data_IF_166977177076
#
_entry.id   IF_166977177076
#
_cell.length_a   1.000
_cell.length_b   1.000
_cell.length_c   1.000
_cell.angle_alpha   90.00
_cell.angle_beta   90.00
_cell.angle_gamma   90.00
#
_symmetry.space_group_name_H-M   'P 1'
#
loop_
_entity.id
_entity.type
_entity.pdbx_description
1 polymer ?
#
# COMPACT_ATOMS: atom_id res chain seq x y z
N UNK A 1 -16.47 3.81 -6.48
CA UNK A 1 -16.64 3.42 -7.93
C UNK A 1 -17.58 2.34 -8.16
N UNK A 2 -17.21 1.48 -7.48
CA UNK A 2 -18.42 -0.04 -7.71
C UNK A 2 -20.23 0.68 -6.99
N UNK A 3 -20.43 1.59 -6.42
CA UNK A 3 -21.53 1.29 -5.92
C UNK A 3 -22.15 2.49 -6.80
N UNK A 4 -21.10 3.27 -7.27
CA UNK A 4 -21.64 4.39 -8.44
C UNK A 4 -22.51 3.35 -9.69
N UNK A 5 -20.66 2.56 -9.99
CA UNK A 5 -21.40 1.75 -11.40
C UNK A 5 -22.61 1.14 -11.25
N UNK A 6 -23.18 0.08 -9.90
CA UNK A 6 -24.32 -0.43 -9.42
C UNK A 6 -25.75 0.27 -10.01
N UNK A 7 -25.54 1.67 -8.82
CA UNK A 7 -26.61 2.61 -8.50
C UNK A 7 -26.82 3.16 -10.12
N UNK A 8 -25.95 3.34 -11.10
CA UNK A 8 -26.15 3.66 -12.23
C UNK A 8 -26.66 3.03 -13.13
N UNK A 9 -26.58 1.50 -13.04
CA UNK A 9 -27.15 0.27 -14.01
C UNK A 9 -28.28 0.04 -13.64
N UNK A 10 -28.54 -0.03 -11.96
CA UNK A 10 -30.01 -0.37 -11.51
C UNK A 10 -31.05 0.71 -11.64
N UNK A 11 -30.74 2.36 -11.97
CA UNK A 11 -31.74 3.32 -12.17
C UNK A 11 -31.63 4.14 -11.50
N UNK A 12 -32.04 5.39 -11.40
CA UNK A 12 -31.57 6.29 -10.60
C UNK A 12 -32.55 6.53 -9.11
N UNK A 13 -33.48 6.06 -9.33
CA UNK A 13 -34.66 5.62 -8.01
C UNK A 13 -34.71 3.91 -7.18
N UNK A 14 -33.03 3.90 -7.93
CA UNK A 14 -32.73 2.36 -7.24
C UNK A 14 -32.90 2.29 -5.38
N UNK A 15 -32.43 3.73 -5.11
CA UNK A 15 -32.12 3.87 -3.56
C UNK A 15 -33.08 4.19 -2.88
N UNK A 16 -34.05 4.83 -3.40
CA UNK A 16 -35.34 4.93 -3.17
C UNK A 16 -36.43 3.72 -2.76
N UNK A 17 -36.00 2.67 -3.51
CA UNK A 17 -36.88 2.00 -3.80
C UNK A 17 -36.95 0.99 -2.23
N UNK A 18 -38.69 0.53 -1.55
CA UNK A 18 -38.52 -0.59 -0.86
C UNK A 18 -38.42 -1.47 -0.99
N UNK A 19 -38.19 -2.13 0.12
CA UNK A 19 -37.84 -3.78 0.09
C UNK A 19 -39.09 -4.43 -0.04
N UNK A 20 -39.05 -5.74 -1.12
CA UNK A 20 -40.32 -6.19 -1.09
C UNK A 20 -40.74 -6.90 0.47
N UNK A 21 -41.92 -7.03 0.67
CA UNK A 21 -42.73 -7.79 1.63
C UNK A 21 -42.90 -9.39 1.63
N UNK A 22 -42.07 -9.96 2.57
CA UNK A 22 -41.71 -11.64 2.43
C UNK A 22 -42.27 -11.86 3.26
N UNK A 23 -43.03 -13.17 3.60
CA UNK A 23 -44.32 -13.92 4.59
C UNK A 23 -43.76 -14.29 5.91
N UNK A 24 -42.25 -14.31 6.00
CA UNK A 24 -41.19 -14.35 6.92
C UNK A 24 -40.17 -13.15 7.35
N UNK A 25 -40.04 -12.21 6.57
CA UNK A 25 -39.67 -11.08 7.20
C UNK A 25 -40.02 -9.90 6.88
N UNK A 26 -40.63 -8.76 7.28
CA UNK A 26 -41.34 -8.02 6.85
C UNK A 26 -39.98 -6.39 6.34
N UNK A 27 -40.37 -6.18 5.60
CA UNK A 27 -39.89 -4.45 4.95
C UNK A 27 -39.68 -3.55 6.16
N UNK A 28 -38.76 -2.97 6.60
CA UNK A 28 -38.48 -1.86 7.39
C UNK A 28 -40.03 -0.81 7.46
N UNK A 29 -40.70 -0.93 8.70
CA UNK A 29 -41.81 0.26 9.10
C UNK A 29 -41.22 0.43 9.78
N UNK A 30 -41.25 2.36 10.05
CA UNK A 30 -40.78 2.98 11.16
C UNK A 30 -41.81 2.83 12.32
N UNK A 31 -42.64 2.82 12.15
CA UNK A 31 -43.83 2.90 13.51
C UNK A 31 -43.30 1.31 13.93
N UNK A 32 -43.20 0.29 13.71
CA UNK A 32 -42.81 -1.15 13.94
C UNK A 32 -41.97 -1.12 14.32
N UNK A 33 -40.39 -0.93 13.88
CA UNK A 33 -39.46 -0.29 14.55
C UNK A 33 -39.07 0.48 15.80
N UNK A 34 -39.83 1.44 15.91
CA UNK A 34 -40.17 2.41 16.81
C UNK A 34 -40.23 1.33 18.48
N UNK A 35 -41.22 0.87 18.27
CA UNK A 35 -42.06 -0.11 19.34
C UNK A 35 -41.10 -1.06 20.05
N UNK A 36 -40.45 -1.51 18.83
CA UNK A 36 -39.62 -3.14 18.79
C UNK A 36 -38.23 -2.42 19.60
N UNK A 37 -37.59 -1.30 19.30
CA UNK A 37 -36.41 -0.71 19.66
C UNK A 37 -36.06 -0.44 21.18
N UNK A 38 -37.68 0.34 21.21
CA UNK A 38 -37.98 1.08 22.54
C UNK A 38 -38.35 -0.18 23.94
N UNK A 39 -39.28 -0.83 23.26
CA UNK A 39 -39.37 -2.47 23.97
C UNK A 39 -38.25 -3.32 24.17
N UNK A 40 -37.36 -3.69 23.29
CA UNK A 40 -36.68 -5.01 23.11
C UNK A 40 -34.89 -4.59 22.87
N UNK A 41 -34.37 -3.06 22.46
CA UNK A 41 -33.99 -2.53 22.13
C UNK A 41 -32.69 -3.04 20.87
N UNK A 42 -33.77 -3.90 20.31
CA UNK A 42 -33.36 -4.39 18.80
C UNK A 42 -34.76 -4.14 17.69
N UNK A 43 -34.29 -4.65 16.35
CA UNK A 43 -35.45 -4.44 15.25
C UNK A 43 -34.90 -5.38 14.14
N UNK A 44 -35.36 -6.07 13.64
CA UNK A 44 -34.55 -7.36 12.68
C UNK A 44 -35.79 -7.21 11.46
N UNK A 45 -35.22 -6.26 9.84
CA UNK A 45 -36.12 -6.28 9.16
C UNK A 45 -35.48 -6.38 7.59
N UNK A 46 -36.20 -6.45 6.25
CA UNK A 46 -35.62 -5.78 5.37
C UNK A 46 -35.58 -5.01 5.29
N UNK A 47 -34.29 -4.20 4.27
CA UNK A 47 -34.05 -2.87 4.08
C UNK A 47 -33.45 -3.23 2.68
N UNK A 48 -33.49 -2.26 1.77
CA UNK A 48 -32.41 -1.93 0.58
C UNK A 48 -30.81 -1.73 1.09
N UNK A 49 -30.39 -3.01 0.77
CA UNK A 49 -28.39 -2.19 0.81
C UNK A 49 -28.14 -1.06 0.45
N UNK A 50 -28.88 -0.41 -0.40
CA UNK A 50 -28.46 1.21 -0.93
C UNK A 50 -29.12 2.14 -0.27
N UNK A 51 -29.86 1.86 1.01
CA UNK A 51 -29.70 3.13 2.43
C UNK A 51 -28.33 2.65 3.28
N UNK A 52 -27.76 2.09 3.30
CA UNK A 52 -26.53 1.98 4.32
C UNK A 52 -25.80 2.81 3.32
N UNK A 53 -25.09 3.79 4.49
CA UNK A 53 -23.99 4.86 3.98
C UNK A 53 -22.70 4.14 3.83
N UNK A 54 -22.05 4.43 2.42
CA UNK A 54 -21.49 3.13 1.76
C UNK A 54 -19.92 4.30 1.90
N UNK A 55 -20.03 5.63 2.34
CA UNK A 55 -19.10 6.25 2.44
C UNK A 55 -18.78 6.09 4.32
N UNK A 56 -19.59 6.05 5.13
CA UNK A 56 -19.37 5.55 6.31
C UNK A 56 -18.52 4.43 6.79
N UNK A 57 -17.35 3.95 7.84
CA UNK A 57 -16.89 3.54 8.33
C UNK A 57 -16.82 3.81 9.47
N UNK A 58 -16.97 2.62 10.28
CA UNK A 58 -17.16 2.84 11.99
C UNK A 58 -15.31 3.07 12.85
N UNK A 59 -14.76 2.83 11.71
CA UNK A 59 -13.31 2.54 12.54
C UNK A 59 -12.20 3.24 10.81
N UNK A 60 -12.84 4.76 10.69
CA UNK A 60 -12.12 5.03 9.33
C UNK A 60 -10.41 4.73 9.51
N UNK A 61 -9.68 5.05 10.74
CA UNK A 61 -8.16 5.27 10.41
C UNK A 61 -7.65 3.84 10.59
N UNK A 62 -8.86 2.48 10.07
CA UNK A 62 -7.85 1.40 10.55
C UNK A 62 -8.30 1.03 8.66
N UNK A 63 -7.00 0.37 7.79
CA UNK A 63 -7.33 -0.15 6.63
C UNK A 63 -7.91 -1.57 6.63
N UNK A 64 -8.63 -1.61 5.39
CA UNK A 64 -9.06 -2.52 4.80
C UNK A 64 -8.27 -3.52 4.46
N UNK A 65 -8.60 -5.15 4.62
CA UNK A 65 -7.57 -6.22 3.51
C UNK A 65 -8.52 -6.13 2.62
N UNK A 66 -8.44 -5.97 1.11
CA UNK A 66 -8.93 -6.26 0.04
C UNK A 66 -9.00 -7.32 -0.03
N UNK A 67 -7.77 -8.61 -0.09
CA UNK A 67 -7.59 -10.17 0.09
C UNK A 67 -9.13 -10.39 0.73
N UNK A 68 -9.68 -9.77 2.09
CA UNK A 68 -10.40 -10.50 2.84
C UNK A 68 -11.85 -10.45 1.82
N UNK A 69 -11.77 -8.95 1.46
CA UNK A 69 -13.03 -8.50 0.29
C UNK A 69 -13.38 -10.19 -0.74
N UNK A 70 -11.94 -9.86 -1.90
CA UNK A 70 -12.03 -11.10 -2.25
C UNK A 70 -12.49 -12.29 -2.03
N UNK A 71 -11.70 -12.96 -1.04
CA UNK A 71 -12.43 -14.52 0.00
C UNK A 71 -13.64 -14.46 0.14
N UNK A 72 -14.76 -13.13 0.01
CA UNK A 72 -15.80 -12.99 0.67
C UNK A 72 -16.78 -13.43 -0.68
N UNK A 73 -16.26 -12.36 -1.91
CA UNK A 73 -16.67 -12.95 -3.24
C UNK A 73 -16.64 -14.18 -3.61
N UNK A 74 -15.73 -14.64 -3.26
CA UNK A 74 -15.39 -16.26 -4.04
C UNK A 74 -16.32 -17.08 -3.18
N UNK A 75 -16.00 -16.46 -1.55
CA UNK A 75 -17.27 -17.70 -0.93
C UNK A 75 -18.80 -17.70 -1.16
N UNK A 76 -19.29 -16.31 -0.70
CA UNK A 76 -20.81 -15.42 -0.51
C UNK A 76 -21.52 -15.42 -1.65
N UNK A 77 -20.47 -14.65 -2.61
CA UNK A 77 -21.15 -13.99 -3.67
C UNK A 77 -20.63 -14.70 -5.08
N UNK A 78 -20.36 -15.46 -5.14
CA UNK A 78 -20.18 -16.55 -6.52
C UNK A 78 -21.22 -16.79 -6.95
N UNK A 79 -22.65 -16.43 -6.45
CA UNK A 79 -23.96 -15.98 -6.63
C UNK A 79 -24.77 -15.09 -6.08
N UNK A 80 -25.50 -14.59 -6.51
CA UNK A 80 -26.33 -13.40 -5.88
C UNK A 80 -26.89 -14.11 -4.17
N UNK A 81 -26.65 -13.19 -3.36
CA UNK A 81 -26.39 -13.48 -2.31
C UNK A 81 -27.28 -11.80 -1.25
N UNK A 82 -28.34 -12.45 -0.47
CA UNK A 82 -28.95 -10.63 0.19
C UNK A 82 -28.22 -10.64 1.90
N UNK A 83 -26.72 -10.92 2.17
CA UNK A 83 -26.24 -11.11 3.58
C UNK A 83 -26.55 -11.92 4.36
N UNK A 84 -27.57 -12.83 3.95
CA UNK A 84 -28.57 -13.20 4.63
C UNK A 84 -27.41 -14.30 5.84
N UNK A 85 -26.34 -14.64 5.46
CA UNK A 85 -25.34 -15.25 6.85
C UNK A 85 -24.41 -14.15 7.25
N UNK A 86 -24.62 -13.23 6.60
CA UNK A 86 -23.95 -11.75 7.19
C UNK A 86 -24.71 -10.50 7.90
N UNK A 87 -25.24 -11.41 8.54
CA UNK A 87 -26.15 -10.44 9.07
C UNK A 87 -25.58 -8.30 10.00
N UNK A 88 -26.18 -7.38 9.07
CA UNK A 88 -25.50 -6.65 8.95
C UNK A 88 -26.33 -5.56 10.14
N UNK A 89 -25.50 -4.64 11.21
CA UNK A 89 -26.00 -4.20 12.04
C UNK A 89 -26.40 -2.76 11.72
N UNK A 90 -27.38 -2.35 11.89
CA UNK A 90 -27.56 -0.61 11.38
C UNK A 90 -27.63 -0.57 12.74
N UNK A 91 -27.29 1.03 13.08
CA UNK A 91 -27.35 1.67 14.60
C UNK A 91 -28.49 3.17 14.34
N UNK A 92 -28.86 3.41 15.22
CA UNK A 92 -29.81 4.08 15.49
C UNK A 92 -29.44 4.73 16.80
N UNK A 93 -29.06 6.06 16.99
CA UNK A 93 -28.57 6.35 18.17
C UNK A 93 -30.02 6.77 19.21
N UNK A 94 -29.63 6.82 20.59
CA UNK A 94 -30.71 6.96 21.43
C UNK A 94 -31.77 8.08 21.72
N UNK A 95 -30.63 9.08 20.90
CA UNK A 95 -31.21 10.63 20.71
C UNK A 95 -31.86 10.72 19.59
N UNK A 96 -31.59 9.74 18.70
CA UNK A 96 -32.89 10.28 17.76
C UNK A 96 -34.40 9.26 17.47
N UNK A 97 -33.93 8.21 18.39
CA UNK A 97 -34.43 7.35 18.44
C UNK A 97 -36.34 7.98 19.78
N UNK A 98 -35.74 8.53 20.26
CA UNK A 98 -36.11 9.57 21.25
C UNK A 98 -36.96 9.99 20.27
N UNK A 99 -36.75 11.03 19.65
CA UNK A 99 -38.00 11.85 18.91
C UNK A 99 -38.27 10.94 17.70
N UNK A 100 -38.36 9.89 18.02
CA UNK A 100 -39.07 9.38 16.88
C UNK A 100 -38.02 9.28 15.36
N UNK A 101 -36.78 9.34 15.32
CA UNK A 101 -36.05 9.37 13.78
C UNK A 101 -35.19 8.89 13.72
N UNK A 102 -35.49 8.39 12.01
CA UNK A 102 -34.06 7.35 11.55
C UNK A 102 -33.82 8.15 10.68
N UNK A 103 -32.45 7.64 10.23
CA UNK A 103 -31.71 8.08 9.31
C UNK A 103 -32.23 8.12 7.90
N UNK A 104 -32.05 9.20 7.23
CA UNK A 104 -32.50 9.50 5.49
C UNK A 104 -31.79 8.00 5.20
N UNK A 105 -32.60 7.67 4.07
CA UNK A 105 -31.99 6.78 2.72
C UNK A 105 -30.59 6.72 2.78
N UNK A 106 -29.81 6.34 2.02
CA UNK A 106 -28.57 6.22 1.64
C UNK A 106 -27.34 6.88 3.08
N UNK A 107 -27.88 7.10 4.37
CA UNK A 107 -27.16 7.64 5.21
C UNK A 107 -27.23 6.40 6.69
N UNK A 108 -27.52 5.48 6.30
CA UNK A 108 -27.69 4.32 7.30
C UNK A 108 -26.69 3.92 7.84
N UNK A 109 -25.93 4.35 8.65
CA UNK A 109 -25.10 4.05 9.66
C UNK A 109 -25.12 2.39 10.11
N UNK A 110 -23.78 1.93 10.16
CA UNK A 110 -23.86 0.38 10.57
C UNK A 110 -22.48 0.22 11.43
N UNK A 111 -22.50 -1.13 12.26
CA UNK A 111 -21.58 -0.96 13.10
C UNK A 111 -20.98 -2.96 12.84
N UNK A 112 -21.94 -3.43 11.66
CA UNK A 112 -20.95 -4.49 11.11
C UNK A 112 -19.49 -4.10 10.14
N UNK A 113 -18.89 -5.65 10.32
CA UNK A 113 -17.75 -5.09 9.23
C UNK A 113 -18.19 -4.72 7.92
N UNK A 114 -17.40 -3.69 7.34
CA UNK A 114 -17.45 -3.13 6.02
C UNK A 114 -17.44 -4.03 4.95
N UNK A 115 -16.24 -5.36 5.02
CA UNK A 115 -15.87 -6.46 3.87
C UNK A 115 -17.26 -6.95 3.50
N UNK A 116 -18.10 -7.29 3.98
CA UNK A 116 -19.35 -7.80 3.84
C UNK A 116 -20.19 -7.26 2.57
N UNK A 117 -19.95 -6.06 2.66
CA UNK A 117 -21.34 -5.18 2.25
C UNK A 117 -20.42 -4.66 0.79
N UNK A 118 -19.14 -4.55 0.82
CA UNK A 118 -18.37 -4.54 -0.30
C UNK A 118 -17.56 -5.53 -1.16
N UNK A 119 -17.87 -6.36 -0.46
CA UNK A 119 -18.02 -8.15 -1.55
C UNK A 119 -18.95 -8.10 -2.50
N UNK A 120 -20.16 -7.71 -1.61
CA UNK A 120 -21.62 -7.69 -2.69
C UNK A 120 -21.21 -6.96 -3.52
N UNK A 121 -21.09 -5.70 -3.56
CA UNK A 121 -21.14 -4.72 -4.24
C UNK A 121 -20.07 -4.99 -5.25
N UNK A 122 -18.62 -4.94 -4.77
CA UNK A 122 -17.66 -5.68 -5.88
C UNK A 122 -18.11 -6.72 -6.95
N UNK A 123 -18.67 -8.21 -6.31
CA UNK A 123 -19.68 -8.97 -7.13
C UNK A 123 -20.12 -8.71 -8.44
N UNK A 124 -21.01 -7.38 -7.76
CA UNK A 124 -22.54 -7.31 -8.43
C UNK A 124 -21.84 -6.41 -9.69
N UNK A 125 -20.89 -5.55 -9.35
CA UNK A 125 -20.03 -4.12 -10.43
C UNK A 125 -19.08 -5.34 -11.27
N UNK A 126 -18.24 -6.30 -10.98
CA UNK A 126 -18.03 -7.28 -11.94
C UNK A 126 -19.07 -7.76 -12.86
N UNK A 127 -20.34 -8.82 -12.73
CA UNK A 127 -21.33 -8.75 -13.54
C UNK A 127 -21.71 -7.55 -14.26
N UNK A 128 -21.75 -6.82 -13.81
CA UNK A 128 -21.83 -5.38 -15.21
C UNK A 128 -21.08 -4.99 -15.34
N UNK A 129 -19.64 -5.31 -15.11
CA UNK A 129 -19.15 -4.60 -15.96
C UNK A 129 -18.40 -5.93 -17.03
N UNK A 130 -18.68 -7.14 -16.74
CA UNK A 130 -18.32 -8.29 -17.62
C UNK A 130 -19.73 -8.32 -18.91
N UNK A 131 -20.90 -8.07 -18.20
CA UNK A 131 -22.21 -7.55 -19.38
C UNK A 131 -21.49 -6.82 -20.20
N UNK A 132 -20.66 -5.33 -19.93
CA UNK A 132 -21.01 -4.25 -20.67
C UNK A 132 -19.68 -4.71 -21.64
N UNK A 133 -18.18 -5.21 -21.34
CA UNK A 133 -17.42 -5.67 -22.25
C UNK A 133 -17.99 -7.25 -23.25
N UNK A 134 -19.09 -7.41 -22.78
CA UNK A 134 -19.67 -8.69 -23.94
C UNK A 134 -18.00 -9.83 -23.16
N UNK A 135 -17.54 -9.80 -21.84
CA UNK A 135 -16.49 -11.24 -21.95
C UNK A 135 -17.76 -12.10 -21.16
N UNK A 136 -16.67 -13.31 -22.08
CA UNK A 136 -17.54 -14.68 -22.05
C UNK A 136 -18.72 -14.61 -22.61
N UNK A 137 -19.35 -13.78 -23.14
CA UNK A 137 -20.41 -13.72 -24.09
C UNK A 137 -20.44 -13.99 -25.43
N UNK A 138 -20.77 -14.85 -26.14
CA UNK A 138 -20.78 -15.21 -27.57
C UNK A 138 -21.83 -15.85 -28.24
N UNK A 139 -23.30 -15.65 -27.40
CA UNK A 139 -24.19 -15.67 -27.87
C UNK A 139 -25.28 -14.84 -27.02
N UNK A 140 -27.06 -14.62 -27.78
CA UNK A 140 -27.65 -13.91 -26.96
C UNK A 140 -28.21 -14.50 -25.97
N UNK A 141 -27.96 -15.85 -25.33
CA UNK A 141 -28.25 -16.55 -24.75
C UNK A 141 -27.96 -16.33 -23.60
N UNK A 142 -26.14 -16.16 -23.47
CA UNK A 142 -25.34 -16.01 -22.41
C UNK A 142 -25.66 -14.34 -21.80
N UNK A 143 -25.63 -13.42 -23.23
CA UNK A 143 -26.33 -12.24 -22.79
C UNK A 143 -27.34 -11.71 -21.53
N UNK A 144 -28.69 -12.72 -22.27
CA UNK A 144 -29.89 -12.66 -21.73
C UNK A 144 -29.70 -13.18 -19.72
N UNK A 145 -28.40 -14.68 -19.81
CA UNK A 145 -28.71 -14.97 -18.33
C UNK A 145 -27.69 -13.87 -17.43
N UNK A 146 -26.89 -13.17 -18.02
CA UNK A 146 -26.13 -12.21 -17.43
C UNK A 146 -27.63 -10.87 -17.35
N UNK A 147 -28.05 -10.65 -17.89
CA UNK A 147 -29.25 -9.88 -17.47
C UNK A 147 -30.17 -10.09 -16.23
N UNK A 148 -30.38 -11.60 -16.19
CA UNK A 148 -31.60 -12.60 -15.34
C UNK A 148 -30.39 -12.28 -14.63
N UNK A 149 -29.24 -12.32 -14.16
CA UNK A 149 -28.78 -12.50 -12.99
C UNK A 149 -28.35 -11.40 -12.27
N UNK A 150 -28.44 -9.92 -13.23
CA UNK A 150 -28.78 -9.06 -12.71
C UNK A 150 -29.53 -8.73 -11.96
N UNK A 151 -30.81 -9.08 -12.31
CA UNK A 151 -32.38 -8.80 -11.92
C UNK A 151 -32.23 -9.48 -10.31
N UNK A 152 -31.68 -11.00 -10.71
CA UNK A 152 -31.56 -11.33 -9.12
C UNK A 152 -30.86 -11.02 -8.26
N UNK A 153 -29.45 -10.18 -8.75
CA UNK A 153 -29.04 -9.09 -7.83
C UNK A 153 -29.17 -8.13 -6.97
N UNK A 154 -30.27 -7.14 -8.03
CA UNK A 154 -31.05 -5.99 -7.72
C UNK A 154 -32.17 -6.42 -6.58
N UNK A 155 -32.85 -7.66 -6.37
CA UNK A 155 -33.70 -8.28 -5.60
C UNK A 155 -32.82 -8.58 -4.39
N UNK A 156 -31.87 -8.88 -4.59
CA UNK A 156 -31.49 -9.53 -3.37
C UNK A 156 -30.76 -8.13 -2.57
N UNK A 157 -29.95 -7.27 -2.89
CA UNK A 157 -30.04 -6.29 -2.74
C UNK A 157 -31.32 -5.45 -1.96
N UNK A 158 -32.45 -5.34 -2.13
CA UNK A 158 -33.55 -4.89 -2.19
C UNK A 158 -34.34 -5.86 -0.57
N UNK A 159 -33.80 -6.92 -0.73
CA UNK A 159 -33.63 -8.11 0.38
C UNK A 159 -32.58 -8.25 1.68
N UNK A 160 -32.07 -7.01 1.71
CA UNK A 160 -31.07 -7.11 2.88
C UNK A 160 -31.07 -7.31 3.83
N UNK A 161 -31.00 -8.17 4.87
CA UNK A 161 -31.36 -8.94 6.07
C UNK A 161 -30.76 -7.70 7.16
N UNK A 162 -31.17 -6.78 8.13
CA UNK A 162 -30.54 -5.95 8.32
C UNK A 162 -30.98 -6.31 10.42
N UNK A 163 -30.14 -6.26 11.37
CA UNK A 163 -30.51 -6.13 12.85
C UNK A 163 -30.35 -4.52 13.01
N UNK A 164 -31.21 -3.67 13.48
CA UNK A 164 -31.13 -2.33 14.23
C UNK A 164 -30.73 -2.33 15.69
N UNK A 165 -30.29 -1.60 15.60
CA UNK A 165 -29.68 -1.44 17.26
C UNK A 165 -29.80 -0.23 17.92
N UNK A 166 -29.98 0.34 19.38
CA UNK A 166 -29.92 1.49 19.58
C UNK A 166 -28.69 0.94 20.33
N UNK A 167 -27.82 2.65 20.20
CA UNK A 167 -26.70 3.31 21.01
C UNK A 167 -26.54 4.39 21.14
N UNK A 168 -25.94 4.53 22.39
CA UNK A 168 -26.50 6.06 22.94
C UNK A 168 -25.38 7.35 22.25
N UNK A 169 -24.59 6.71 21.73
CA UNK A 169 -23.22 7.80 20.87
C UNK A 169 -22.45 7.20 20.04
N UNK A 170 -21.71 8.16 19.16
CA UNK A 170 -21.09 7.41 18.41
C UNK A 170 -19.46 6.61 18.35
N UNK A 171 -19.45 6.65 19.69
CA UNK A 171 -18.22 6.33 20.41
C UNK A 171 -18.69 4.84 20.54
N UNK A 172 -19.58 4.32 21.52
CA UNK A 172 -20.10 3.21 21.61
C UNK A 172 -20.44 2.32 19.96
N UNK A 173 -20.84 3.34 19.11
CA UNK A 173 -21.24 2.88 17.78
C UNK A 173 -19.50 1.88 17.35
N UNK A 174 -18.44 2.67 17.47
CA UNK A 174 -17.43 2.14 17.44
C UNK A 174 -16.77 1.05 18.15
N UNK A 175 -17.03 0.72 19.47
CA UNK A 175 -16.56 0.18 20.39
C UNK A 175 -17.47 -1.53 19.77
N UNK A 176 -18.62 -1.00 19.42
CA UNK A 176 -19.89 -2.35 19.12
C UNK A 176 -19.54 -2.76 17.59
N UNK A 177 -18.61 -1.70 16.95
CA UNK A 177 -17.95 -2.60 15.67
C UNK A 177 -16.66 -3.22 15.72
N UNK A 178 -15.82 -2.78 17.06
CA UNK A 178 -14.69 -4.05 16.92
C UNK A 178 -15.27 -5.00 17.95
N UNK A 179 -16.37 -4.72 18.73
CA UNK A 179 -16.98 -6.13 19.50
C UNK A 179 -17.36 -6.96 18.51
N UNK A 180 -17.57 -6.56 17.41
CA UNK A 180 -18.29 -8.22 15.92
C UNK A 180 -16.93 -8.53 15.64
N UNK A 181 -16.30 -7.42 15.22
CA UNK A 181 -14.93 -8.12 15.10
C UNK A 181 -14.00 -9.54 15.43
N UNK A 182 -14.61 -8.94 16.96
CA UNK A 182 -13.84 -9.93 17.81
C UNK A 182 -15.15 -11.15 18.39
N UNK A 183 -16.66 -11.15 18.13
CA UNK A 183 -17.24 -12.23 17.87
C UNK A 183 -17.59 -13.20 17.19
N UNK A 184 -16.67 -13.07 15.86
CA UNK A 184 -17.03 -13.54 15.04
C UNK A 184 -16.25 -14.68 14.74
N UNK A 185 -16.43 -15.47 15.80
CA UNK A 185 -16.32 -16.98 15.96
C UNK A 185 -16.13 -18.11 15.11
N UNK A 186 -17.29 -18.05 13.96
CA UNK A 186 -16.78 -18.86 12.61
C UNK A 186 -16.29 -17.94 11.50
N UNK A 187 -15.73 -16.83 11.08
CA UNK A 187 -15.46 -16.22 10.34
C UNK A 187 -13.94 -15.75 10.19
N UNK A 188 -12.97 -16.87 10.46
CA UNK A 188 -11.71 -16.41 10.87
C UNK A 188 -10.88 -15.56 9.81
N UNK A 189 -11.37 -14.78 8.86
CA UNK A 189 -10.97 -13.90 7.72
C UNK A 189 -11.30 -12.41 7.85
N UNK A 190 -12.55 -12.59 8.50
CA UNK A 190 -12.95 -10.86 9.42
C UNK A 190 -12.23 -11.04 10.81
N UNK A 191 -11.12 -11.19 11.01
CA UNK A 191 -10.72 -11.11 12.29
C UNK A 191 -10.00 -10.04 11.94
N UNK A 192 -9.91 -8.83 13.21
CA UNK A 192 -8.99 -8.21 12.88
C UNK A 192 -7.59 -8.55 12.93
N UNK A 193 -6.49 -8.03 11.59
CA UNK A 193 -5.08 -8.44 11.80
C UNK A 193 -4.50 -7.53 12.98
N UNK A 194 -3.37 -7.96 13.30
CA UNK A 194 -2.23 -7.33 14.32
C UNK A 194 -1.83 -6.07 13.83
N UNK A 195 -2.07 -5.44 12.55
CA UNK A 195 -1.74 -4.14 12.10
C UNK A 195 -3.33 -3.53 12.03
N UNK A 196 -4.03 -3.67 11.85
CA UNK A 196 -5.40 -3.06 12.15
C UNK A 196 -5.80 -3.43 13.51
N UNK A 197 -5.27 -3.43 14.35
CA UNK A 197 -5.04 -3.69 15.79
C UNK A 197 -4.83 -2.49 15.75
N UNK A 198 -3.02 -2.06 15.85
CA UNK A 198 -1.96 -1.41 15.49
C UNK A 198 -2.64 0.50 15.74
N UNK A 199 -3.42 0.33 14.31
CA UNK A 199 -3.91 1.68 13.73
C UNK A 199 -5.08 1.24 14.79
N UNK A 200 -6.02 0.91 15.14
CA UNK A 200 -6.85 1.23 16.28
C UNK A 200 -6.53 1.45 17.65
N UNK A 201 -5.29 1.24 18.32
CA UNK A 201 -4.22 1.39 19.21
C UNK A 201 -4.16 2.89 19.13
N UNK A 202 -3.93 3.38 18.37
CA UNK A 202 -2.82 4.46 17.78
C UNK A 202 -4.21 5.99 17.80
N UNK A 203 -5.26 5.42 16.51
CA UNK A 203 -7.01 6.03 17.08
C UNK A 203 -6.68 6.54 18.46
N UNK A 204 -7.18 5.31 19.36
CA UNK A 204 -8.03 5.45 20.64
C UNK A 204 -6.59 6.30 21.38
N UNK A 205 -5.08 6.04 21.41
CA UNK A 205 -4.25 6.46 22.05
C UNK A 205 -4.45 8.11 21.69
N UNK A 206 -4.66 8.57 20.74
CA UNK A 206 -4.74 9.90 20.10
C UNK A 206 -6.14 10.76 20.44
N UNK A 207 -7.04 9.90 20.39
CA UNK A 207 -8.60 10.13 21.37
C UNK A 207 -8.72 10.70 22.31
N UNK A 208 -8.04 9.57 23.38
CA UNK A 208 -7.68 9.96 24.88
C UNK A 208 -6.57 11.29 25.06
N UNK A 209 -5.77 11.47 24.70
CA UNK A 209 -4.80 12.45 24.30
C UNK A 209 -3.98 12.04 25.08
N UNK A 210 -2.25 13.17 24.58
CA UNK A 210 -1.22 13.23 25.09
C UNK A 210 -0.86 12.77 26.32
N UNK A 211 -1.41 12.57 27.25
CA UNK A 211 -1.67 12.29 28.76
C UNK A 211 -1.69 10.98 29.60
N UNK A 212 -2.42 10.59 28.71
CA UNK A 212 -3.09 9.18 29.01
C UNK A 212 -1.92 7.79 28.60
N UNK A 213 -1.78 7.10 30.49
CA UNK A 213 -1.01 6.12 30.36
C UNK A 213 -1.32 4.76 29.49
N UNK A 214 -0.84 3.98 29.09
CA UNK A 214 -0.91 2.97 28.51
C UNK A 214 -2.03 2.12 29.15
N UNK A 215 -1.97 1.91 30.47
CA UNK A 215 -2.54 1.35 31.75
C UNK A 215 -4.05 2.11 31.21
N UNK A 216 -4.44 3.26 30.95
CA UNK A 216 -5.54 3.73 30.94
C UNK A 216 -6.39 3.36 29.89
N UNK A 217 -5.26 3.00 28.54
CA UNK A 217 -6.06 2.65 27.53
C UNK A 217 -5.70 1.49 27.40
N UNK A 218 -5.24 0.05 28.13
CA UNK A 218 -5.90 -0.70 28.32
C UNK A 218 -6.95 -1.13 28.86
N UNK A 219 -7.10 -0.36 30.13
CA UNK A 219 -8.57 -0.22 30.81
C UNK A 219 -9.95 0.19 30.02
N UNK A 220 -9.57 0.78 29.26
CA UNK A 220 -10.69 1.02 27.90
C UNK A 220 -10.67 0.02 27.33
N UNK A 221 -10.00 -0.60 26.36
CA UNK A 221 -10.05 -1.95 25.85
C UNK A 221 -10.77 -2.70 26.58
N UNK A 222 -10.25 -3.32 28.33
CA UNK A 222 -10.74 -4.04 28.78
C UNK A 222 -12.50 -4.03 28.95
N UNK A 223 -12.68 -2.27 29.44
CA UNK A 223 -14.08 -1.95 30.15
C UNK A 223 -14.87 -2.20 28.60
N UNK A 224 -14.92 -2.42 27.90
CA UNK A 224 -15.20 -2.08 26.62
C UNK A 224 -15.81 -3.11 25.40
N UNK A 225 -14.29 -3.69 25.19
CA UNK A 225 -13.92 -5.00 24.55
C UNK A 225 -14.17 -6.07 25.18
N UNK A 226 -14.57 -7.48 24.88
CA UNK A 226 -14.78 -9.06 25.09
C UNK A 226 -13.76 -9.43 24.02
N UNK A 227 -12.62 -9.97 24.57
CA UNK A 227 -11.56 -10.54 23.53
C UNK A 227 -12.25 -12.01 23.02
N UNK A 228 -11.53 -12.23 22.18
CA UNK A 228 -11.91 -13.60 22.13
C UNK A 228 -10.98 -14.73 22.44
N UNK A 229 -10.88 -15.94 22.81
CA UNK A 229 -10.00 -16.57 23.20
C UNK A 229 -8.58 -16.83 22.65
N UNK A 230 -8.72 -16.38 20.61
CA UNK A 230 -7.90 -16.77 19.95
C UNK A 230 -6.80 -14.69 20.13
N UNK A 231 -7.44 -14.21 20.24
CA UNK A 231 -7.17 -12.73 20.06
C UNK A 231 -5.65 -12.41 21.71
N UNK A 232 -4.75 -11.32 21.19
CA UNK A 232 -3.93 -11.44 21.55
C UNK A 232 -4.43 -10.53 22.83
N UNK A 233 -4.27 -10.42 24.42
CA UNK A 233 -4.51 -9.67 25.41
C UNK A 233 -3.69 -8.25 24.70
N UNK A 234 -4.45 -7.32 25.10
CA UNK A 234 -4.90 -5.66 25.03
C UNK A 234 -3.91 -5.40 26.52
N UNK A 235 -2.57 -5.71 27.30
CA UNK A 235 -1.88 -5.65 27.81
C UNK A 235 -1.46 -4.35 27.66
N UNK A 236 -0.63 -3.16 28.59
CA UNK A 236 -0.07 -2.15 29.10
C UNK A 236 1.20 -2.09 27.56
N UNK A 237 2.21 -3.49 27.99
CA UNK A 237 3.05 -3.73 27.20
C UNK A 237 2.81 -4.07 25.41
N UNK A 238 1.57 -4.71 25.64
CA UNK A 238 1.18 -5.06 23.86
C UNK A 238 0.61 -3.50 23.78
N UNK A 239 0.29 -2.23 23.93
CA UNK A 239 0.36 -1.19 23.68
C UNK A 239 1.75 -0.44 23.66
N UNK A 240 1.86 -0.52 24.17
CA UNK A 240 3.84 0.48 24.26
C UNK A 240 4.08 -0.33 22.90
N UNK A 241 4.22 -1.85 22.75
CA UNK A 241 4.87 -2.20 21.29
C UNK A 241 3.95 -1.56 20.16
N UNK A 242 2.69 -1.84 20.02
CA UNK A 242 1.89 -1.34 18.85
C UNK A 242 2.05 -0.22 18.65
N UNK A 243 2.06 0.93 20.05
CA UNK A 243 2.24 2.35 19.53
C UNK A 243 3.97 2.75 18.71
N UNK A 244 4.44 1.61 19.21
CA UNK A 244 6.29 1.73 19.14
C UNK A 244 6.44 1.34 17.57
N UNK A 245 5.46 0.10 16.77
CA UNK A 245 5.52 -0.38 15.70
C UNK A 245 4.88 0.82 14.68
N UNK A 246 3.29 1.56 15.35
CA UNK A 246 2.95 2.38 14.20
C UNK A 246 3.81 3.68 13.99
N UNK A 247 4.78 4.07 15.61
CA UNK A 247 5.90 5.52 14.81
C UNK A 247 7.16 5.03 14.05
N UNK A 248 7.30 3.89 14.28
CA UNK A 248 8.62 3.01 13.50
C UNK A 248 8.46 2.74 12.12
N UNK A 249 7.27 1.85 12.14
CA UNK A 249 6.87 1.14 10.64
C UNK A 249 5.44 2.00 10.24
N UNK A 250 4.64 1.79 10.74
CA UNK A 250 3.15 2.15 9.92
C UNK A 250 2.95 3.30 9.36
N UNK A 251 3.85 4.48 9.76
CA UNK A 251 3.81 5.83 9.65
C UNK A 251 4.72 5.88 7.66
N UNK A 252 5.47 5.29 8.13
CA UNK A 252 6.49 4.85 6.60
C UNK A 252 5.34 4.81 5.76
N UNK A 253 5.46 5.05 4.54
CA UNK A 253 4.51 4.35 2.96
C UNK A 253 5.56 3.08 2.98
N UNK A 254 6.78 3.06 2.73
CA UNK A 254 7.29 2.08 2.07
C UNK A 254 7.62 1.00 2.88
N UNK A 255 7.66 1.11 4.06
CA UNK A 255 7.30 0.12 5.15
C UNK A 255 5.91 -0.36 4.94
N UNK A 256 4.65 0.21 5.00
CA UNK A 256 3.14 -0.18 5.01
C UNK A 256 3.02 -1.04 3.86
N UNK A 257 3.45 -0.20 3.10
CA UNK A 257 2.89 -1.32 1.67
C UNK A 257 3.30 -2.21 1.37
N UNK A 258 5.09 -2.95 2.50
CA UNK A 258 5.30 -4.23 2.67
C UNK A 258 4.72 -4.87 3.02
N UNK A 259 4.05 -4.42 4.50
CA UNK A 259 3.38 -4.99 5.59
C UNK A 259 1.69 -5.26 4.55
N UNK A 260 1.53 -4.24 4.47
CA UNK A 260 -0.02 -4.69 3.28
C UNK A 260 -0.34 -5.52 2.50
N UNK A 261 1.03 -6.04 1.79
CA UNK A 261 0.91 -6.97 0.81
C UNK A 261 1.47 -8.15 1.09
N UNK A 262 1.67 -8.28 2.34
CA UNK A 262 2.01 -9.34 3.32
C UNK A 262 0.45 -9.63 4.20
N UNK A 263 -0.05 -8.96 4.43
CA UNK A 263 -1.68 -9.38 5.25
C UNK A 263 -2.35 -10.08 4.37
N UNK A 264 -2.20 -10.11 2.71
CA UNK A 264 -2.78 -10.75 2.02
C UNK A 264 -2.69 -11.80 2.35
N UNK A 265 -1.87 -12.87 2.86
CA UNK A 265 -1.36 -14.08 3.77
C UNK A 265 -2.59 -14.32 4.82
N UNK A 266 -3.30 -13.36 5.25
CA UNK A 266 -4.00 -13.75 6.33
C UNK A 266 -2.88 -14.14 7.88
N UNK A 267 -3.41 -15.10 8.32
CA UNK A 267 -2.99 -15.81 9.54
C UNK A 267 -1.94 -16.69 9.03
N UNK A 268 -1.10 -16.90 7.74
CA UNK A 268 0.09 -16.95 7.01
C UNK A 268 1.04 -15.89 7.39
N UNK A 269 0.68 -14.73 7.24
CA UNK A 269 1.48 -13.33 7.20
C UNK A 269 2.84 -13.49 8.26
N UNK A 270 3.78 -13.13 7.74
CA UNK A 270 4.79 -12.83 8.81
C UNK A 270 4.83 -12.07 9.57
N UNK A 271 3.77 -11.07 9.52
CA UNK A 271 3.53 -10.11 10.24
C UNK A 271 1.99 -10.04 11.15
N UNK A 272 1.54 -11.32 11.44
CA UNK A 272 0.43 -12.17 12.21
C UNK A 272 0.38 -11.51 13.67
N UNK A 273 1.48 -11.08 14.31
CA UNK A 273 1.30 -10.36 15.29
C UNK A 273 2.00 -9.16 15.61
N UNK A 274 1.72 -8.79 16.73
CA UNK A 274 2.21 -7.36 17.58
C UNK A 274 3.30 -7.31 17.75
N UNK A 275 4.23 -8.39 18.48
CA UNK A 275 5.09 -8.84 19.41
C UNK A 275 6.24 -8.72 18.06
N UNK A 276 5.62 -9.38 16.87
CA UNK A 276 6.78 -9.75 15.76
C UNK A 276 6.83 -8.39 15.17
N UNK A 277 6.31 -7.87 14.63
CA UNK A 277 6.17 -6.76 14.15
C UNK A 277 7.54 -5.69 15.12
N UNK A 278 6.59 -5.15 16.23
CA UNK A 278 7.72 -4.95 17.63
C UNK A 278 8.99 -5.40 17.39
N UNK A 279 9.21 -6.73 17.80
CA UNK A 279 11.19 -7.24 17.46
C UNK A 279 11.65 -6.61 16.33
N UNK A 280 11.26 -6.30 14.91
CA UNK A 280 11.60 -5.48 14.17
C UNK A 280 12.33 -4.23 14.27
N UNK A 281 11.00 -3.46 14.80
CA UNK A 281 11.20 -2.52 14.70
C UNK A 281 11.98 -1.63 16.11
N UNK A 282 12.60 -3.17 16.87
CA UNK A 282 13.24 -2.60 18.16
C UNK A 282 14.32 -3.20 17.88
N UNK A 283 14.81 -4.09 16.50
CA UNK A 283 16.03 -4.17 16.70
C UNK A 283 16.61 -2.88 15.29
N UNK A 284 15.80 -2.23 14.72
CA UNK A 284 16.00 -1.48 13.68
C UNK A 284 16.60 -0.27 14.51
N UNK A 285 17.50 0.58 14.23
CA UNK A 285 18.09 1.67 14.24
C UNK A 285 17.93 2.90 13.74
N UNK A 286 17.61 2.80 12.58
CA UNK A 286 17.37 3.75 11.38
C UNK A 286 16.20 3.30 10.63
N UNK A 287 15.75 4.33 9.97
CA UNK A 287 14.37 4.35 8.87
C UNK A 287 14.80 3.56 8.06
N UNK A 288 15.91 3.77 7.40
CA UNK A 288 16.78 2.88 6.41
C UNK A 288 17.13 1.66 6.26
N UNK A 289 17.39 1.24 7.77
CA UNK A 289 17.30 -0.34 8.20
C UNK A 289 16.02 -0.75 7.93
N UNK A 290 15.17 -0.55 9.10
CA UNK A 290 14.02 -0.75 9.00
C UNK A 290 12.88 -1.04 7.76
N UNK A 291 13.36 0.11 6.33
CA UNK A 291 12.86 -0.30 5.38
C UNK A 291 13.40 -1.52 4.70
N UNK A 292 14.89 -1.53 4.73
CA UNK A 292 15.45 -2.73 4.15
C UNK A 292 15.06 -3.75 5.09
N UNK A 293 15.31 -4.15 6.12
CA UNK A 293 14.60 -4.94 6.90
C UNK A 293 13.16 -5.48 6.46
N UNK A 294 12.45 -4.78 5.98
CA UNK A 294 10.62 -5.00 6.14
C UNK A 294 10.76 -6.19 4.60
N UNK A 295 11.19 -5.00 3.54
CA UNK A 295 11.58 -5.01 2.32
C UNK A 295 12.20 -6.87 1.65
N UNK A 296 13.52 -6.85 2.77
CA UNK A 296 14.40 -7.80 2.42
C UNK A 296 13.32 -9.16 3.39
N UNK A 297 12.44 -9.34 4.25
CA UNK A 297 12.03 -10.64 4.89
C UNK A 297 11.00 -10.56 3.65
N UNK A 298 9.84 -9.63 3.17
CA UNK A 298 9.16 -10.35 2.39
C UNK A 298 9.25 -10.77 1.28
N UNK A 299 10.35 -9.92 0.87
CA UNK A 299 11.27 -10.71 -0.91
C UNK A 299 12.24 -12.06 -0.27
N UNK A 300 12.46 -12.68 0.64
CA UNK A 300 13.08 -13.84 0.67
C UNK A 300 11.51 -14.80 0.79
N UNK A 301 10.25 -13.80 1.23
CA UNK A 301 9.27 -15.25 1.03
C UNK A 301 8.89 -15.40 0.11
N UNK A 302 8.72 -14.22 -0.77
CA UNK A 302 8.39 -14.71 -2.29
C UNK A 302 9.40 -15.30 -3.28
N UNK A 303 10.44 -15.26 -2.79
CA UNK A 303 11.14 -16.27 -3.29
C UNK A 303 11.61 -18.16 -3.01
N UNK A 304 10.30 -18.08 -1.48
CA UNK A 304 10.58 -19.11 -1.39
C UNK A 304 11.91 -19.40 -0.45
N UNK A 305 12.66 -18.48 -0.30
CA UNK A 305 13.79 -18.48 0.64
C UNK A 305 13.35 -19.02 1.91
N UNK A 306 12.00 -18.39 2.44
CA UNK A 306 11.51 -18.86 3.95
C UNK A 306 10.92 -20.03 4.24
N UNK A 307 10.83 -21.03 4.76
CA UNK A 307 9.98 -21.74 5.03
C UNK A 307 8.63 -21.78 5.41
N UNK A 308 7.81 -22.37 4.69
CA UNK A 308 6.13 -22.38 4.40
C UNK A 308 5.34 -22.02 5.92
N UNK A 309 5.81 -22.33 6.50
CA UNK A 309 5.26 -23.03 7.73
C UNK A 309 5.39 -22.14 9.17
N UNK A 310 5.01 -21.32 9.57
CA UNK A 310 4.69 -20.80 11.15
C UNK A 310 6.20 -19.81 11.22
N UNK A 311 6.51 -19.19 10.81
CA UNK A 311 7.64 -18.11 11.11
C UNK A 311 7.37 -17.93 12.64
N UNK A 312 6.20 -18.17 13.49
CA UNK A 312 7.06 -17.70 15.18
C UNK A 312 8.66 -17.50 15.11
N UNK A 313 9.45 -18.89 14.61
CA UNK A 313 10.37 -19.07 14.73
C UNK A 313 11.45 -18.22 13.27
N UNK A 314 11.04 -17.18 12.51
CA UNK A 314 11.84 -16.53 11.98
C UNK A 314 12.92 -15.41 13.17
N UNK A 315 13.12 -15.73 13.78
CA UNK A 315 14.11 -15.10 14.97
C UNK A 315 14.85 -16.22 15.38
N UNK A 316 14.38 -17.67 15.48
CA UNK A 316 14.58 -18.85 15.79
C UNK A 316 16.15 -18.70 14.36
N UNK A 317 15.51 -18.83 13.25
CA UNK A 317 16.05 -19.00 11.98
C UNK A 317 16.94 -17.55 11.61
N UNK A 318 16.81 -16.30 11.65
CA UNK A 318 18.05 -15.30 11.78
C UNK A 318 18.97 -15.42 12.92
N UNK A 319 18.06 -16.09 13.82
CA UNK A 319 19.19 -16.46 15.28
C UNK A 319 19.83 -17.81 14.75
N UNK A 320 19.79 -18.13 13.53
CA UNK A 320 20.37 -19.50 13.26
C UNK A 320 21.47 -19.24 12.44
N UNK A 321 22.55 -19.58 12.47
CA UNK A 321 23.98 -19.68 11.58
C UNK A 321 23.45 -19.58 10.41
N UNK A 322 22.81 -20.55 9.87
CA UNK A 322 22.23 -20.34 8.45
C UNK A 322 21.74 -19.67 7.76
N UNK A 323 20.66 -18.51 8.36
CA UNK A 323 20.07 -17.56 7.62
C UNK A 323 20.88 -16.48 7.63
N UNK A 324 21.53 -16.03 9.00
CA UNK A 324 22.59 -15.42 8.88
C UNK A 324 23.73 -15.25 7.67
N UNK A 325 24.18 -16.39 7.75
CA UNK A 325 25.09 -16.92 6.27
C UNK A 325 24.50 -16.49 5.10
N UNK A 326 23.35 -17.01 5.22
CA UNK A 326 22.33 -16.46 3.45
C UNK A 326 22.66 -15.21 3.25
N UNK A 327 21.73 -14.73 4.20
CA UNK A 327 21.79 -13.14 4.59
C UNK A 327 22.87 -12.77 4.13
N UNK A 328 24.12 -12.50 5.00
CA UNK A 328 25.46 -12.24 4.81
C UNK A 328 26.12 -12.60 3.25
N UNK A 329 25.40 -13.69 2.98
CA UNK A 329 26.22 -14.21 1.44
C UNK A 329 25.63 -13.30 0.48
N UNK A 330 24.28 -13.41 0.24
CA UNK A 330 23.68 -12.35 -0.44
C UNK A 330 23.49 -11.20 -0.15
N UNK A 331 23.82 -10.34 0.93
CA UNK A 331 24.42 -8.77 0.79
C UNK A 331 26.34 -9.07 1.05
N UNK A 332 27.15 -10.09 0.30
CA UNK A 332 28.49 -9.73 0.57
C UNK A 332 28.73 -8.95 -0.27
N UNK A 333 28.38 -8.52 -1.46
CA UNK A 333 28.51 -7.25 -1.89
C UNK A 333 27.19 -7.34 -3.42
N UNK A 334 27.20 -6.01 -4.39
CA UNK A 334 26.19 -5.79 -5.02
C UNK A 334 25.76 -6.67 -6.12
N UNK A 335 26.88 -7.85 -6.66
CA UNK A 335 26.76 -8.51 -7.33
C UNK A 335 26.34 -9.78 -7.15
N UNK A 336 26.49 -10.35 -5.48
CA UNK A 336 25.65 -11.14 -4.98
C UNK A 336 23.96 -10.75 -4.44
N UNK A 337 23.99 -9.77 -4.54
CA UNK A 337 22.59 -9.13 -4.05
C UNK A 337 21.69 -9.40 -5.42
N UNK A 338 21.96 -8.78 -6.48
CA UNK A 338 21.87 -8.77 -7.64
C UNK A 338 21.64 -10.50 -8.20
N UNK A 339 22.49 -10.82 -8.37
CA UNK A 339 22.34 -12.57 -8.27
C UNK A 339 21.25 -13.05 -7.52
N UNK A 340 20.59 -12.96 -6.39
CA UNK A 340 20.23 -13.39 -5.42
C UNK A 340 18.83 -12.88 -5.83
N UNK A 341 18.26 -11.55 -5.70
CA UNK A 341 17.00 -11.15 -6.30
C UNK A 341 16.72 -11.72 -7.60
N UNK A 342 17.79 -12.18 -8.52
CA UNK A 342 16.89 -12.88 -9.86
C UNK A 342 16.91 -11.77 -10.57
N UNK A 343 17.69 -10.79 -10.60
CA UNK A 343 17.99 -9.73 -11.47
C UNK A 343 18.77 -10.22 -13.11
N UNK A 344 18.21 -10.83 -13.78
CA UNK A 344 18.77 -11.95 -14.33
C UNK A 344 19.94 -11.56 -15.36
N UNK A 345 20.63 -12.36 -15.88
CA UNK A 345 21.48 -12.07 -16.58
C UNK A 345 20.80 -11.88 -17.91
N UNK A 346 19.81 -11.40 -17.76
CA UNK A 346 19.46 -10.88 -19.72
C UNK A 346 20.56 -10.06 -19.98
N UNK A 347 20.94 -10.08 -20.97
CA UNK A 347 21.82 -9.66 -21.25
C UNK A 347 21.13 -8.42 -21.85
N UNK A 348 21.38 -7.04 -21.21
CA UNK A 348 20.86 -6.13 -21.31
C UNK A 348 21.48 -5.62 -22.82
N UNK A 349 19.80 -5.16 -23.49
CA UNK A 349 20.37 -4.47 -24.66
C UNK A 349 21.31 -3.15 -25.05
N UNK A 350 22.64 -3.64 -24.94
CA UNK A 350 23.69 -2.53 -25.12
C UNK A 350 23.56 -1.76 -26.42
N UNK A 351 22.85 -2.21 -27.38
CA UNK A 351 22.27 -1.10 -28.94
C UNK A 351 22.50 0.23 -28.64
N UNK A 352 21.91 0.65 -27.75
CA UNK A 352 22.34 1.96 -27.55
C UNK A 352 23.53 2.91 -27.27
N UNK A 353 24.65 1.66 -26.81
CA UNK A 353 25.90 2.65 -26.65
C UNK A 353 26.37 2.01 -28.72
N UNK A 354 25.83 1.49 -29.44
CA UNK A 354 26.41 1.84 -30.83
C UNK A 354 26.78 2.85 -30.75
N UNK A 355 28.24 3.25 -31.06
CA UNK A 355 28.85 4.35 -32.14
C UNK A 355 29.25 4.82 -30.84
N UNK A 356 29.20 4.68 -29.64
CA UNK A 356 29.78 5.73 -28.70
C UNK A 356 31.36 5.30 -28.77
N UNK A 357 32.14 6.14 -28.14
CA UNK A 357 33.53 6.50 -28.35
C UNK A 357 34.31 5.77 -27.19
N UNK A 358 35.29 5.42 -27.74
CA UNK A 358 36.19 4.77 -26.13
C UNK A 358 36.17 5.13 -24.57
N UNK A 359 36.32 6.54 -24.75
CA UNK A 359 36.09 7.67 -23.72
C UNK A 359 34.65 7.24 -23.01
N UNK A 360 33.31 7.39 -23.54
CA UNK A 360 31.76 7.48 -23.10
C UNK A 360 32.13 5.55 -22.33
N UNK A 361 32.40 4.71 -23.32
CA UNK A 361 32.45 3.40 -22.61
C UNK A 361 32.99 3.75 -21.12
N UNK A 362 34.22 4.33 -20.74
CA UNK A 362 35.54 4.29 -19.84
C UNK A 362 34.80 4.88 -18.79
N UNK A 363 33.97 6.19 -19.28
CA UNK A 363 33.41 6.99 -18.03
C UNK A 363 31.79 6.07 -17.72
N UNK A 364 31.36 4.98 -18.67
CA UNK A 364 30.41 4.99 -18.14
C UNK A 364 31.37 3.30 -17.26
N UNK A 365 32.20 2.64 -17.23
CA UNK A 365 32.94 1.80 -16.34
C UNK A 365 33.26 2.36 -15.37
N UNK A 366 34.06 3.59 -15.40
CA UNK A 366 33.81 4.22 -13.51
C UNK A 366 32.97 4.56 -13.25
N UNK A 367 32.09 5.28 -13.62
CA UNK A 367 30.60 5.71 -12.80
C UNK A 367 30.00 4.34 -12.24
N UNK A 368 30.25 3.19 -13.18
CA UNK A 368 29.85 1.86 -12.66
C UNK A 368 30.69 1.44 -11.54
N UNK A 369 31.60 1.58 -11.60
CA UNK A 369 32.64 0.75 -10.48
C UNK A 369 32.31 1.94 -9.19
N UNK A 370 32.45 2.92 -9.48
CA UNK A 370 32.36 4.38 -8.58
C UNK A 370 30.80 4.28 -7.62
N UNK A 371 29.73 3.94 -8.28
CA UNK A 371 28.31 3.71 -7.51
C UNK A 371 28.11 2.41 -7.39
N UNK A 372 28.18 0.86 -8.19
CA UNK A 372 28.18 -0.27 -7.88
C UNK A 372 28.91 -0.93 -7.34
N UNK A 373 30.50 -0.72 -7.31
CA UNK A 373 31.52 -1.83 -6.47
C UNK A 373 31.78 -1.09 -5.46
N UNK A 374 32.58 -1.80 -4.80
CA UNK A 374 33.08 -1.81 -3.66
C UNK A 374 34.55 -1.09 -4.06
N UNK A 375 35.22 -0.70 -4.88
CA UNK A 375 36.32 -0.64 -5.49
C UNK A 375 37.10 0.65 -5.07
N UNK A 376 35.78 1.56 -5.17
CA UNK A 376 36.82 2.97 -4.70
C UNK A 376 35.83 3.26 -3.20
N UNK A 377 35.18 2.72 -2.60
CA UNK A 377 34.22 2.85 -1.57
C UNK A 377 35.43 3.24 -0.29
N UNK A 378 36.07 2.72 0.25
CA UNK A 378 36.48 3.01 1.47
C UNK A 378 37.19 4.80 1.47
N UNK A 379 38.01 4.15 0.15
CA UNK A 379 38.69 5.54 -0.05
C UNK A 379 37.76 6.98 0.30
N UNK A 380 36.30 6.76 -1.26
CA UNK A 380 35.19 8.02 -1.00
C UNK A 380 34.89 7.97 0.11
N UNK A 381 34.34 6.70 1.12
CA UNK A 381 33.98 7.49 2.61
C UNK A 381 35.31 8.04 3.17
N UNK A 382 36.21 7.39 2.70
CA UNK A 382 37.55 8.43 4.10
C UNK A 382 38.11 10.07 3.74
N UNK A 383 37.50 10.18 1.86
CA UNK A 383 37.76 11.47 1.98
C UNK A 383 36.55 12.45 1.96
N UNK A 384 35.41 11.33 2.13
CA UNK A 384 34.31 12.58 2.54
C UNK A 384 34.41 12.50 4.16
N UNK A 385 34.82 11.44 4.82
CA UNK A 385 34.97 11.97 6.61
C UNK A 385 36.24 12.86 6.81
N UNK A 386 37.51 13.36 5.68
CA UNK A 386 37.92 14.15 6.36
C UNK A 386 37.79 15.50 5.56
N UNK A 387 36.71 15.56 4.71
CA UNK A 387 36.28 16.94 4.34
C UNK A 387 37.47 17.19 3.17
N UNK A 388 37.66 16.47 2.31
CA UNK A 388 38.97 16.77 0.78
C UNK A 388 37.96 17.04 -0.25
N UNK A 389 38.61 17.83 -0.39
CA UNK A 389 37.58 18.20 -2.04
C UNK A 389 38.33 17.03 -3.24
N UNK A 390 37.57 17.47 -3.98
CA UNK A 390 37.61 16.54 -4.89
C UNK A 390 38.80 16.24 -5.62
N UNK A 391 39.42 17.61 -5.84
CA UNK A 391 41.15 17.14 -6.66
C UNK A 391 41.69 16.79 -5.17
N UNK A 392 41.77 16.75 -4.26
CA UNK A 392 42.46 16.14 -3.30
C UNK A 392 42.28 14.92 -2.84
N UNK A 393 40.70 14.31 -3.27
CA UNK A 393 40.44 12.87 -3.26
C UNK A 393 41.10 12.23 -4.21
N UNK A 394 41.00 12.92 -5.61
CA UNK A 394 41.53 12.58 -6.73
C UNK A 394 42.99 12.14 -7.04
N UNK A 395 44.00 12.99 -6.39
CA UNK A 395 45.41 12.80 -5.83
C UNK A 395 45.67 12.17 -4.66
N UNK A 396 44.93 11.44 -3.66
CA UNK A 396 45.06 10.92 -2.64
C UNK A 396 44.44 9.61 -2.83
N UNK A 397 43.57 9.57 -3.89
CA UNK A 397 43.65 7.34 -4.20
C UNK A 397 44.10 7.14 -5.48
N UNK A 398 45.36 6.71 -5.65
CA UNK A 398 46.12 6.12 -6.13
C UNK A 398 45.28 5.40 -7.65
N UNK A 399 43.89 4.61 -7.09
CA UNK A 399 43.11 4.23 -8.20
C UNK A 399 41.90 4.48 -8.74
N UNK A 400 41.48 5.79 -7.84
CA UNK A 400 40.66 6.53 -8.34
C UNK A 400 41.33 7.38 -9.48
N UNK A 401 42.22 7.88 -8.68
CA UNK A 401 43.03 8.88 -9.86
C UNK A 401 43.79 8.67 -11.24
N UNK A 402 43.64 7.35 -11.01
CA UNK A 402 44.36 6.75 -12.25
C UNK A 402 42.99 6.33 -13.47
N UNK A 403 42.10 5.87 -12.57
CA UNK A 403 40.71 5.98 -13.70
C UNK A 403 40.14 6.61 -14.36
N UNK A 404 40.66 8.20 -13.65
CA UNK A 404 40.12 9.51 -14.05
C UNK A 404 40.73 10.07 -15.06
N UNK A 405 42.34 9.40 -14.54
CA UNK A 405 43.80 10.33 -15.66
C UNK A 405 43.24 9.06 -16.91
N UNK A 406 43.04 7.24 -17.16
CA UNK A 406 42.67 7.01 -18.18
C UNK A 406 41.53 7.38 -19.10
N UNK A 407 40.63 7.69 -18.41
CA UNK A 407 39.49 8.74 -19.29
C UNK A 407 39.91 9.83 -19.94
N UNK A 408 40.73 10.51 -19.21
CA UNK A 408 40.84 11.93 -19.75
C UNK A 408 42.10 11.64 -21.29
N UNK A 409 42.84 10.75 -20.90
CA UNK A 409 44.04 10.35 -21.61
C UNK A 409 43.03 10.05 -22.90
N UNK A 410 42.46 8.99 -22.71
CA UNK A 410 41.53 8.29 -23.75
C UNK A 410 40.56 9.60 -24.78
N UNK A 411 39.79 10.60 -23.57
CA UNK A 411 39.03 11.86 -24.65
C UNK A 411 40.33 12.58 -25.29
N UNK A 412 41.48 12.65 -24.79
CA UNK A 412 42.53 13.70 -25.41
C UNK A 412 42.81 12.97 -26.72
N UNK A 413 43.02 11.56 -27.03
CA UNK A 413 43.23 10.54 -28.25
C UNK A 413 42.35 10.64 -29.03
N UNK A 414 41.20 11.00 -28.99
CA UNK A 414 39.84 10.71 -29.57
C UNK A 414 40.00 12.79 -30.17
N UNK A 415 40.30 13.39 -29.16
CA UNK A 415 40.28 15.05 -30.02
C UNK A 415 41.53 15.04 -31.04
N UNK A 416 42.44 14.42 -30.79
CA UNK A 416 43.79 14.47 -31.57
C UNK A 416 43.41 13.31 -32.84
N UNK A 417 43.14 12.33 -32.76
CA UNK A 417 42.35 11.61 -34.23
C UNK A 417 41.64 11.59 -34.66
N UNK A 418 40.60 12.87 -34.20
CA UNK A 418 39.63 13.63 -34.82
C UNK A 418 39.97 14.75 -35.64
N UNK A 419 41.14 15.59 -34.97
CA UNK A 419 41.74 16.75 -35.88
C UNK A 419 42.71 16.12 -36.75
N UNK A 420 42.88 14.94 -36.89
CA UNK A 420 44.07 14.43 -37.95
C UNK A 420 43.03 14.08 -39.32
N UNK A 421 41.61 13.35 -38.93
CA UNK A 421 40.74 12.89 -39.86
C UNK A 421 40.10 14.25 -40.64
N UNK A 422 40.28 15.06 -39.64
CA UNK A 422 39.49 16.38 -40.31
C UNK A 422 40.36 16.69 -41.69
N UNK A 423 39.26 17.11 -43.07
CA UNK A 423 39.80 17.07 -44.42
C UNK A 423 40.37 18.80 -43.96
N UNK A 424 41.86 18.36 -44.45
CA UNK A 424 42.39 19.65 -44.65
C UNK A 424 41.84 20.10 -45.80
N UNK A 425 41.68 21.82 -45.21
CA UNK A 425 40.98 22.83 -45.73
C UNK A 425 41.68 23.07 -46.84
N UNK A 426 41.00 22.47 -48.01
CA UNK A 426 41.47 22.85 -49.81
C UNK A 426 40.06 23.01 -50.28
N UNK A 427 39.29 23.63 -50.03
CA UNK A 427 38.50 24.53 -51.18
C UNK A 427 37.99 25.50 -50.24
N UNK A 428 37.85 26.74 -50.74
CA UNK A 428 36.87 28.07 -49.84
C UNK A 428 35.95 28.36 -51.01
N UNK A 429 34.39 27.34 -50.76
CA UNK A 429 33.30 27.56 -51.00
C UNK A 429 32.51 26.06 -50.94
N UNK A 430 31.52 26.33 -50.30
CA UNK A 430 30.43 25.78 -50.12
C UNK A 430 30.61 24.71 -48.35
N UNK A 431 30.27 25.20 -47.39
CA UNK A 431 29.64 24.89 -46.43
C UNK A 431 29.40 25.72 -45.39
N UNK A 432 27.90 26.18 -45.04
CA UNK A 432 27.92 26.79 -44.22
C UNK A 432 27.20 25.69 -42.89
N UNK A 433 27.77 25.30 -42.13
CA UNK A 433 27.93 24.52 -40.84
C UNK A 433 28.18 25.06 -39.98
N UNK A 434 26.75 26.04 -39.20
CA UNK A 434 27.24 26.60 -37.92
C UNK A 434 27.66 25.69 -36.52
N UNK A 435 28.86 25.65 -36.53
CA UNK A 435 29.21 25.35 -35.13
C UNK A 435 28.55 26.04 -34.05
N UNK A 436 27.54 26.13 -33.12
CA UNK A 436 27.07 26.43 -31.82
C UNK A 436 28.08 26.50 -31.12
N UNK A 437 28.36 27.50 -30.53
CA UNK A 437 29.48 27.07 -29.15
C UNK A 437 28.68 26.37 -28.05
N UNK A 438 29.00 25.48 -27.72
CA UNK A 438 28.32 24.64 -26.23
C UNK A 438 27.41 25.88 -25.23
N UNK A 439 28.36 27.05 -25.12
CA UNK A 439 27.40 27.62 -24.13
C UNK A 439 26.45 28.03 -25.30
N UNK A 440 26.11 28.47 -25.89
CA UNK A 440 24.66 28.72 -26.35
C UNK A 440 23.82 27.60 -26.50
N UNK A 441 23.97 26.62 -26.75
CA UNK A 441 22.66 25.06 -26.33
C UNK A 441 22.67 25.46 -24.96
N UNK A 442 23.59 26.04 -24.37
CA UNK A 442 23.05 25.79 -22.78
C UNK A 442 22.19 26.69 -21.99
N UNK A 443 22.55 28.09 -22.65
CA UNK A 443 21.54 29.35 -22.11
C UNK A 443 20.17 29.00 -22.72
N UNK A 444 20.11 27.68 -23.88
CA UNK A 444 18.29 27.59 -24.25
C UNK A 444 18.17 26.59 -23.50
N UNK A 445 18.75 25.70 -22.69
CA UNK A 445 18.23 24.87 -21.86
C UNK A 445 18.01 25.49 -20.27
N UNK A 446 18.23 26.43 -19.98
CA UNK A 446 17.88 27.08 -18.45
C UNK A 446 16.55 27.46 -18.70
N UNK A 447 15.61 27.85 -19.50
CA UNK A 447 14.05 27.66 -19.12
C UNK A 447 13.33 26.58 -18.93
N UNK A 448 13.29 25.45 -19.89
CA UNK A 448 13.18 23.99 -19.48
C UNK A 448 13.49 23.51 -18.32
N UNK A 449 15.04 23.79 -17.71
CA UNK A 449 15.42 22.93 -16.39
C UNK A 449 14.75 23.86 -15.36
N UNK A 450 14.41 24.94 -15.32
CA UNK A 450 13.43 26.00 -15.01
C UNK A 450 11.95 25.63 -13.98
N UNK A 451 11.65 25.14 -15.43
CA UNK A 451 10.40 24.84 -15.31
C UNK A 451 10.10 23.33 -15.13
N UNK A 452 10.93 22.57 -14.98
CA UNK A 452 10.87 21.23 -14.80
C UNK A 452 11.07 21.26 -13.17
N UNK A 453 12.27 22.02 -12.35
CA UNK A 453 11.98 22.37 -11.11
C UNK A 453 10.79 22.63 -10.02
N UNK A 454 10.03 23.57 -11.14
CA UNK A 454 8.84 24.37 -11.12
C UNK A 454 8.16 23.83 -11.15
N UNK A 455 7.99 22.80 -12.02
CA UNK A 455 6.86 21.62 -12.11
C UNK A 455 6.73 20.37 -10.74
N UNK A 456 7.99 19.91 -9.99
CA UNK A 456 8.01 18.98 -9.12
C UNK A 456 8.32 19.46 -7.78
N UNK A 457 7.47 21.31 -7.81
CA UNK A 457 7.85 21.65 -6.42
C UNK A 457 9.10 22.10 -5.88
N UNK A 458 10.27 22.12 -6.48
CA UNK A 458 11.42 21.60 -5.75
C UNK A 458 11.71 23.37 -5.42
N UNK A 459 10.98 24.08 -5.11
CA UNK A 459 11.20 25.68 -5.08
C UNK A 459 12.79 25.87 -4.04
N UNK A 460 13.10 25.05 -3.49
CA UNK A 460 14.65 25.18 -2.50
C UNK A 460 15.90 24.74 -3.37
N UNK A 461 15.98 24.66 -5.04
CA UNK A 461 16.75 23.54 -5.52
C UNK A 461 17.83 24.84 -5.90
N UNK A 462 18.86 25.03 -5.87
CA UNK A 462 19.83 25.75 -6.02
C UNK A 462 20.44 25.40 -8.05
N UNK A 463 19.63 25.78 -8.93
CA UNK A 463 19.55 25.74 -10.03
C UNK A 463 21.36 26.20 -10.90
N UNK A 464 22.03 27.18 -9.89
CA UNK A 464 23.17 27.04 -10.58
C UNK A 464 24.25 25.87 -10.02
N UNK A 465 24.27 25.18 -9.03
CA UNK A 465 24.58 23.94 -8.26
C UNK A 465 23.80 22.63 -8.91
N UNK A 466 22.92 22.80 -9.73
CA UNK A 466 22.72 21.27 -10.49
C UNK A 466 22.96 21.85 -12.03
N UNK A 467 23.28 22.91 -12.48
CA UNK A 467 24.48 23.44 -13.68
C UNK A 467 25.75 22.68 -13.62
N UNK A 468 26.29 23.19 -12.31
CA UNK A 468 27.85 23.12 -11.98
C UNK A 468 27.98 21.18 -12.09
N UNK A 469 27.37 20.69 -11.03
CA UNK A 469 27.18 19.55 -11.56
C UNK A 469 26.80 18.42 -12.92
N UNK A 470 26.07 18.90 -13.52
CA UNK A 470 25.48 18.84 -15.28
C UNK A 470 26.92 19.17 -16.00
N UNK A 471 27.41 19.94 -15.98
CA UNK A 471 29.01 20.59 -16.05
C UNK A 471 29.98 19.30 -15.98
N UNK A 472 30.24 18.99 -14.80
CA UNK A 472 30.72 18.06 -14.02
C UNK A 472 30.80 16.54 -14.72
N UNK A 473 29.72 16.67 -14.75
CA UNK A 473 28.81 14.83 -15.38
C UNK A 473 29.38 15.43 -17.07
#
# INVERSE_FOLDING_TARGET
>A
ENVTLVHSDFGPDFEMQDPPHKSWLRAFDESAAVSDLKKYGKHTCLVNAAWLDHDYSPCPSIPLVWKTVENMIEHYFAQPNNLSDQKIEVVVLSSDLAHNKFPTKGSWKFASAEEPVMAMYAAIASTIQARRDGEGVKTNEELQKMDDQLCIWKEKLLETQVDIKVMDNEIQLQWAAQQYRENINQRTYLTRTSVQRIFDLQAKSTLLGPHASNEDLALLYNENLKLSSKSEPISDNCIDQGLLVYKKALVFPEILQVILKEEEYHTSSLFDGVSKLWAICNKTSTREEAIWVFSFIHHCRCNGDMPDKSCTSFWLLAGTAKVRAKIRSACADCQAYREHVGVGQESVDLGWKSGWSGAADSVLLFLGEAIFSAKYHDSMRTSMRQAKSVEDCLESDSKLGEAVKEVKEQLQNERLASAETAPSAGDPTSAVATDVPMQETLEMQSPALQEFVKSRGMQNVDVDKLKKLQMFI
#
